data_IF_092157368700
#
_entry.id   IF_092157368700
#
_cell.length_a   1.000
_cell.length_b   1.000
_cell.length_c   1.000
_cell.angle_alpha   90.00
_cell.angle_beta   90.00
_cell.angle_gamma   90.00
#
_symmetry.space_group_name_H-M   'P 1'
#
loop_
_entity.id
_entity.type
_entity.pdbx_description
1 polymer ?
#
# COMPACT_ATOMS: atom_id res chain seq x y z
N UNK A 1 -15.00 -24.33 -4.81
CA UNK A 1 -15.13 -22.87 -4.81
C UNK A 1 -14.16 -22.21 -4.18
N UNK A 2 -13.19 -21.71 -4.20
CA UNK A 2 -12.22 -22.06 -3.23
C UNK A 2 -11.71 -20.48 -2.79
N UNK A 3 -11.92 -20.34 -1.26
CA UNK A 3 -11.56 -18.91 -0.65
C UNK A 3 -9.93 -18.13 -1.62
N UNK A 4 -9.26 -18.99 -2.26
CA UNK A 4 -8.23 -18.39 -3.01
C UNK A 4 -8.54 -17.40 -3.93
N UNK A 5 -9.95 -17.35 -4.50
CA UNK A 5 -10.67 -16.10 -4.93
C UNK A 5 -10.77 -14.80 -4.53
N UNK A 6 -10.81 -15.11 -3.35
CA UNK A 6 -10.90 -13.90 -2.20
C UNK A 6 -9.61 -13.06 -1.90
N UNK A 7 -8.58 -14.37 -1.53
CA UNK A 7 -6.98 -13.54 -1.64
C UNK A 7 -6.68 -13.37 -3.18
N UNK A 8 -7.11 -13.59 -3.85
CA UNK A 8 -6.32 -13.10 -5.77
C UNK A 8 -7.27 -11.70 -5.77
N UNK A 9 -8.60 -11.43 -5.24
CA UNK A 9 -9.35 -10.32 -5.62
C UNK A 9 -9.08 -8.87 -4.88
N UNK A 10 -7.83 -9.09 -3.95
CA UNK A 10 -7.60 -8.43 -3.04
C UNK A 10 -6.16 -7.57 -3.42
N UNK A 11 -5.72 -7.91 -4.34
CA UNK A 11 -4.26 -7.48 -5.21
C UNK A 11 -4.06 -6.47 -6.00
N UNK A 12 -5.31 -6.09 -6.42
CA UNK A 12 -5.44 -5.57 -7.65
C UNK A 12 -6.46 -4.06 -7.33
N UNK A 13 -6.59 -3.50 -6.45
CA UNK A 13 -7.29 -2.33 -6.01
C UNK A 13 -6.64 -1.21 -5.53
N UNK A 14 -5.12 -0.90 -5.97
CA UNK A 14 -5.19 0.52 -6.42
C UNK A 14 -4.40 1.02 -4.63
N UNK A 15 -3.46 0.99 -4.26
CA UNK A 15 -2.44 1.70 -3.08
C UNK A 15 -2.57 2.79 -3.27
N UNK A 16 -3.76 3.83 -2.92
CA UNK A 16 -3.50 5.15 -2.42
C UNK A 16 -3.56 5.41 -1.14
N UNK A 17 -4.38 4.44 -0.57
CA UNK A 17 -4.93 4.42 0.42
C UNK A 17 -3.27 3.99 1.81
N UNK A 18 -2.68 3.28 1.61
CA UNK A 18 -1.47 3.25 2.38
C UNK A 18 -0.20 4.60 2.22
N UNK A 19 -0.88 5.23 1.03
CA UNK A 19 0.10 5.74 0.84
C UNK A 19 -0.40 7.04 1.47
N UNK A 20 -1.56 7.46 1.77
CA UNK A 20 -2.45 8.88 1.88
C UNK A 20 -2.70 8.47 3.71
N UNK A 21 -2.50 7.54 4.05
CA UNK A 21 -2.45 6.89 5.57
C UNK A 21 -1.16 7.24 5.91
N UNK A 22 -0.04 7.04 5.56
CA UNK A 22 1.45 7.56 5.53
C UNK A 22 1.76 9.33 5.67
N UNK A 23 0.56 9.89 4.65
CA UNK A 23 0.76 11.06 4.59
C UNK A 23 -0.11 11.59 5.84
N UNK A 24 -1.24 11.04 6.42
CA UNK A 24 -1.99 11.92 7.16
C UNK A 24 -0.90 11.16 8.76
N UNK A 25 0.04 10.63 8.66
CA UNK A 25 1.10 10.63 9.70
C UNK A 25 1.01 9.58 10.40
N UNK A 26 0.15 8.28 10.17
CA UNK A 26 0.20 7.33 10.77
C UNK A 26 1.78 6.53 10.22
N UNK A 27 1.47 5.83 11.36
CA UNK A 27 3.08 4.87 11.47
C UNK A 27 3.03 3.61 10.30
N UNK A 28 3.64 2.64 9.55
CA UNK A 28 3.60 1.77 8.51
C UNK A 28 3.12 0.56 9.52
N UNK A 29 3.32 0.34 10.85
CA UNK A 29 2.53 -0.76 11.84
C UNK A 29 1.11 -0.38 11.35
N UNK A 30 0.86 0.45 12.13
CA UNK A 30 -0.70 0.93 12.30
C UNK A 30 -1.64 1.34 10.73
N UNK A 31 -1.15 1.30 10.15
CA UNK A 31 -1.03 0.93 8.13
C UNK A 31 -1.52 -0.26 8.05
N UNK A 32 -0.57 -1.36 8.51
CA UNK A 32 -0.11 -2.96 8.04
C UNK A 32 -1.29 -3.41 9.11
N UNK A 33 -1.34 -2.82 10.05
CA UNK A 33 -2.93 -3.47 11.11
C UNK A 33 -4.37 -3.01 10.46
N UNK A 34 -4.05 -1.88 10.23
CA UNK A 34 -5.20 -1.39 9.99
C UNK A 34 -6.02 -1.91 8.42
N UNK A 35 -5.03 -2.36 7.88
CA UNK A 35 -5.10 -3.21 5.96
C UNK A 35 -4.94 -4.23 6.26
N UNK A 36 -4.79 -5.05 6.94
CA UNK A 36 -4.56 -6.15 7.41
C UNK A 36 -3.40 -6.69 6.43
N UNK A 37 -2.74 -6.01 6.25
CA UNK A 37 -1.54 -6.25 5.34
C UNK A 37 -0.33 -6.75 5.40
N UNK A 38 0.86 -7.00 5.56
CA UNK A 38 1.87 -7.19 5.54
C UNK A 38 2.99 -5.98 6.23
N UNK A 39 3.44 -5.30 6.90
CA UNK A 39 4.57 -4.64 7.13
C UNK A 39 5.26 -4.47 6.19
N UNK A 40 6.34 -5.44 5.50
CA UNK A 40 6.73 -5.26 4.04
C UNK A 40 6.20 -5.13 2.87
N UNK A 41 5.18 -5.43 2.71
CA UNK A 41 3.78 -5.43 1.92
C UNK A 41 3.71 -3.57 1.96
N UNK A 42 3.17 -3.29 3.02
CA UNK A 42 3.01 -1.38 2.99
C UNK A 42 4.76 -0.72 2.34
N UNK A 43 5.56 -1.19 3.14
CA UNK A 43 6.56 -0.40 3.45
C UNK A 43 7.10 -0.26 1.81
N UNK A 44 6.78 -1.68 0.59
CA UNK A 44 7.21 -1.76 -0.49
C UNK A 44 6.17 -0.85 -1.28
N UNK A 45 4.86 -0.94 -0.87
CA UNK A 45 3.90 0.05 -1.47
C UNK A 45 4.21 1.58 -1.61
N UNK A 46 4.52 1.89 -0.11
CA UNK A 46 4.99 4.20 -0.18
C UNK A 46 6.06 4.08 -1.15
N UNK A 47 7.17 3.06 -0.86
CA UNK A 47 8.20 3.35 -1.31
C UNK A 47 8.32 3.31 -2.73
N UNK A 48 7.41 2.46 -3.58
CA UNK A 48 6.96 2.82 -4.80
C UNK A 48 6.28 3.85 -5.28
N UNK A 49 5.74 4.23 -4.37
CA UNK A 49 4.63 5.23 -4.86
C UNK A 49 5.44 6.59 -4.49
N UNK A 50 6.38 6.83 -3.98
CA UNK A 50 7.40 7.78 -3.47
C UNK A 50 7.98 7.92 -4.98
N UNK A 51 9.03 6.64 -5.04
CA UNK A 51 9.62 6.99 -6.20
C UNK A 51 8.57 7.37 -8.02
N UNK A 52 7.88 6.40 -7.76
CA UNK A 52 6.92 7.07 -8.97
C UNK A 52 6.59 8.82 -8.93
N UNK A 53 6.78 9.65 -8.06
CA UNK A 53 6.24 10.42 -8.11
C UNK A 53 7.24 11.79 -8.03
N UNK A 54 8.38 11.11 -7.46
CA UNK A 54 9.78 11.61 -7.67
C UNK A 54 10.32 11.72 -9.24
N UNK A 55 10.05 10.52 -10.08
CA UNK A 55 9.84 10.36 -11.66
C UNK A 55 8.98 11.44 -12.11
N UNK A 56 7.89 12.08 -11.68
CA UNK A 56 6.49 12.93 -12.14
C UNK A 56 7.25 13.86 -11.56
N UNK A 57 7.81 14.89 -11.02
CA UNK A 57 8.65 16.11 -11.22
C UNK A 57 9.86 16.44 -11.41
N UNK A 58 10.35 14.77 -11.23
CA UNK A 58 12.02 15.17 -12.33
C UNK A 58 11.77 15.56 -13.92
N UNK A 59 10.43 16.11 -14.34
CA UNK A 59 10.15 16.22 -15.71
C UNK A 59 9.73 17.59 -16.07
#
# INVERSE_FOLDING_TARGET
MNAWYCLILICVKLDKTSFLLYLQGYHYQEIADLLNQPLGTIKSRIHFAKKQLQKKLDR
#
